data_IF_149466123083
#
_entry.id   IF_149466123083
#
_cell.length_a   1.000
_cell.length_b   1.000
_cell.length_c   1.000
_cell.angle_alpha   90.00
_cell.angle_beta   90.00
_cell.angle_gamma   90.00
#
_symmetry.space_group_name_H-M   'P 1'
#
loop_
_entity.id
_entity.type
_entity.pdbx_description
1 polymer ?
#
# COMPACT_ATOMS: atom_id res chain seq x y z
N UNK A 1 -9.00 2.64 5.11
CA UNK A 1 -8.12 3.49 5.10
C UNK A 1 -8.71 4.56 5.12
N UNK A 2 -8.40 5.30 6.16
CA UNK A 2 -9.30 6.68 6.72
C UNK A 2 -8.30 7.46 5.57
N UNK A 3 -7.24 7.11 5.18
CA UNK A 3 -6.09 8.26 4.36
C UNK A 3 -7.55 8.22 2.61
N UNK A 4 -8.11 7.13 2.26
CA UNK A 4 -8.33 7.20 0.85
C UNK A 4 -10.10 7.90 1.16
N UNK A 5 -9.83 9.29 0.19
CA UNK A 5 -8.71 9.50 -1.22
C UNK A 5 -7.40 10.14 -0.67
N UNK A 6 -6.22 9.83 -1.36
CA UNK A 6 -5.25 10.15 -0.80
C UNK A 6 -4.59 11.94 -0.93
N UNK A 7 -4.56 12.86 -0.19
CA UNK A 7 -4.48 14.34 0.08
C UNK A 7 -2.84 14.32 -1.20
N UNK A 8 -2.15 13.03 -1.08
CA UNK A 8 -0.23 13.59 -1.59
C UNK A 8 -0.19 12.22 -2.43
N UNK A 9 0.40 11.92 -2.97
CA UNK A 9 1.35 10.66 -3.32
C UNK A 9 1.83 9.93 -2.37
N UNK A 10 1.96 8.34 -1.94
CA UNK A 10 2.29 7.63 -1.15
C UNK A 10 3.59 6.69 -1.58
N UNK A 11 4.29 6.29 -1.01
CA UNK A 11 5.28 5.35 -1.23
C UNK A 11 5.34 3.86 -0.64
N UNK A 12 6.00 3.15 -1.47
CA UNK A 12 6.30 1.68 -0.75
C UNK A 12 7.59 1.95 0.20
N UNK A 13 7.65 2.04 1.08
CA UNK A 13 8.96 2.27 2.31
C UNK A 13 9.60 0.92 2.11
N UNK A 14 9.06 -0.13 2.70
CA UNK A 14 9.20 -1.70 2.64
C UNK A 14 8.36 -2.50 3.23
N UNK A 15 9.28 -4.17 2.52
CA UNK A 15 7.90 -5.12 2.69
C UNK A 15 8.49 -6.33 3.62
N UNK A 16 7.58 -7.32 4.30
CA UNK A 16 8.73 -8.40 4.48
C UNK A 16 8.25 -9.51 3.39
N UNK A 17 8.50 -9.47 2.40
CA UNK A 17 8.31 -9.92 1.13
C UNK A 17 9.15 -9.66 -0.07
N UNK A 18 9.83 -10.36 -0.60
CA UNK A 18 10.55 -9.93 -1.75
C UNK A 18 10.05 -9.47 -3.37
N UNK A 19 8.80 -10.55 -3.99
CA UNK A 19 8.49 -10.44 -4.89
C UNK A 19 6.63 -10.34 -4.74
N UNK A 20 6.49 -9.17 -5.46
CA UNK A 20 4.84 -8.93 -5.05
C UNK A 20 4.08 -9.33 -7.09
N UNK A 21 3.54 -10.36 -7.02
CA UNK A 21 3.28 -10.23 -8.53
C UNK A 21 1.76 -10.05 -8.93
N UNK A 22 1.59 -8.88 -7.83
CA UNK A 22 0.10 -8.40 -8.42
C UNK A 22 0.77 -6.50 -8.58
N UNK A 23 2.02 -6.44 -7.71
CA UNK A 23 2.13 -4.94 -8.49
C UNK A 23 4.01 -4.83 -8.29
N UNK A 24 4.26 -4.80 -9.60
CA UNK A 24 5.64 -4.57 -9.98
C UNK A 24 6.87 -5.91 -9.48
N UNK A 25 6.50 -6.50 -9.07
CA UNK A 25 7.10 -7.68 -8.60
C UNK A 25 8.72 -7.75 -8.27
N UNK A 26 9.79 -7.21 -8.40
CA UNK A 26 10.55 -6.78 -7.66
C UNK A 26 11.37 -5.30 -7.52
N UNK A 27 10.37 -4.59 -8.45
CA UNK A 27 10.82 -3.49 -8.96
C UNK A 27 10.30 -2.30 -7.63
N UNK A 28 11.59 -1.63 -6.97
CA UNK A 28 11.71 -0.45 -6.28
C UNK A 28 10.82 0.75 -6.52
N UNK A 29 10.64 1.96 -6.46
CA UNK A 29 10.01 3.16 -6.25
C UNK A 29 8.56 2.81 -6.37
N UNK A 30 7.63 2.03 -5.96
CA UNK A 30 6.31 1.77 -5.85
C UNK A 30 5.69 3.29 -4.86
N UNK A 31 4.98 3.90 -5.76
CA UNK A 31 4.37 5.08 -5.61
C UNK A 31 2.91 4.83 -6.11
N UNK A 32 1.76 5.86 -5.20
CA UNK A 32 0.47 5.52 -6.16
C UNK A 32 -0.17 6.64 -5.57
N UNK A 33 -1.30 7.42 -5.99
CA UNK A 33 -2.15 8.14 -6.16
C UNK A 33 -3.54 7.93 -5.94
N UNK A 34 -4.62 8.33 -5.09
CA UNK A 34 -5.89 7.47 -5.34
C UNK A 34 -6.65 9.18 -5.42
N UNK A 35 -7.10 9.23 -6.30
CA UNK A 35 -7.98 10.77 -6.62
C UNK A 35 -8.90 10.83 -5.53
N UNK A 36 -10.03 12.08 -5.85
CA UNK A 36 -10.88 12.14 -4.90
C UNK A 36 -11.89 11.74 -5.69
N UNK A 37 -12.51 11.32 -6.76
CA UNK A 37 -13.61 10.97 -7.65
C UNK A 37 -13.78 9.58 -7.50
N UNK A 38 -14.43 8.63 -6.89
CA UNK A 38 -15.02 7.57 -6.86
C UNK A 38 -16.39 7.70 -7.88
N UNK A 39 -16.44 6.75 -8.75
CA UNK A 39 -17.49 6.30 -9.40
C UNK A 39 -18.22 5.47 -8.70
N UNK A 40 -19.55 5.32 -8.22
CA UNK A 40 -20.17 3.87 -7.27
C UNK A 40 -19.10 3.09 -6.34
N UNK A 41 -18.35 3.87 -5.52
CA UNK A 41 -17.82 3.63 -4.69
C UNK A 41 -16.21 3.23 -4.69
N UNK A 42 -16.20 3.05 -6.02
CA UNK A 42 -14.69 3.02 -7.30
C UNK A 42 -13.82 3.95 -6.87
N UNK A 43 -12.52 3.68 -6.81
CA UNK A 43 -11.20 4.74 -6.71
C UNK A 43 -10.55 4.02 -8.22
N UNK A 44 -10.40 4.88 -9.41
CA UNK A 44 -9.14 4.42 -9.99
C UNK A 44 -7.71 5.03 -9.45
N UNK A 45 -7.10 3.83 -8.80
CA UNK A 45 -5.78 4.03 -8.69
C UNK A 45 -4.59 3.98 -9.25
N UNK A 46 -3.63 5.34 -9.87
CA UNK A 46 -2.34 5.11 -10.39
C UNK A 46 -1.55 4.50 -9.34
N UNK A 47 -0.48 3.43 -10.24
CA UNK A 47 0.73 2.76 -9.44
C UNK A 47 1.91 3.05 -10.18
N UNK A 48 2.85 3.49 -9.94
CA UNK A 48 4.05 2.89 -10.60
C UNK A 48 5.27 2.62 -9.78
N UNK A 49 6.27 1.95 -10.58
CA UNK A 49 6.88 1.08 -9.56
C UNK A 49 8.31 0.75 -10.92
N UNK A 50 9.40 1.90 -10.38
CA UNK A 50 10.19 2.44 -11.66
C UNK A 50 9.55 3.14 -12.87
N UNK A 51 10.10 2.07 -14.12
CA UNK A 51 9.28 2.27 -15.46
C UNK A 51 7.82 1.82 -15.20
N UNK A 52 7.92 1.18 -14.99
CA UNK A 52 6.17 -0.22 -14.92
C UNK A 52 5.05 0.73 -14.55
N UNK A 53 4.08 1.27 -15.13
CA UNK A 53 2.58 2.00 -14.57
C UNK A 53 1.54 0.96 -14.76
N UNK A 54 0.60 0.68 -13.79
CA UNK A 54 -0.26 0.30 -13.78
C UNK A 54 -1.88 1.15 -13.40
N UNK A 55 -2.66 0.79 -13.92
CA UNK A 55 -4.04 1.58 -13.50
C UNK A 55 -5.06 0.31 -12.87
N UNK A 56 -5.27 0.59 -11.31
CA UNK A 56 -5.66 0.01 -10.50
C UNK A 56 -7.43 -0.06 -10.15
N UNK A 57 -8.65 -0.51 -10.37
CA UNK A 57 -9.23 0.19 -9.54
C UNK A 57 -9.35 -0.43 -8.08
N UNK A 58 -10.17 0.43 -7.05
CA UNK A 58 -10.02 0.10 -5.73
C UNK A 58 -11.15 0.49 -5.01
N UNK A 59 -11.74 -0.33 -4.44
CA UNK A 59 -12.81 -0.65 -3.32
C UNK A 59 -12.54 -1.12 -2.41
N UNK A 60 -13.08 -0.39 -0.78
CA UNK A 60 -13.22 -0.70 -0.02
C UNK A 60 -14.27 -0.84 0.81
N UNK A 61 -13.93 -2.15 1.63
CA UNK A 61 -15.04 -2.79 1.91
C UNK A 61 -14.54 -2.96 3.69
N UNK A 62 -15.93 -3.25 4.82
CA UNK A 62 -15.45 -3.22 5.58
C UNK A 62 -15.51 -5.23 6.35
N UNK A 63 -14.09 -5.87 7.22
CA UNK A 63 -14.45 -6.79 7.68
C UNK A 63 -14.91 -7.02 9.00
N UNK A 64 -16.09 -8.46 9.08
CA UNK A 64 -16.86 -8.72 10.47
C UNK A 64 -16.40 -8.55 11.62
N UNK A 65 -17.22 -7.46 12.23
CA UNK A 65 -17.26 -6.49 13.22
C UNK A 65 -16.58 -5.59 13.42
N UNK A 66 -16.43 -5.11 12.08
CA UNK A 66 -15.76 -3.67 11.72
C UNK A 66 -16.56 -2.69 11.49
N UNK A 67 -16.90 -1.58 11.40
CA UNK A 67 -17.81 -0.54 10.80
C UNK A 67 -16.38 0.15 9.59
N UNK A 68 -15.15 0.38 10.17
CA UNK A 68 -14.48 0.61 8.87
C UNK A 68 -13.98 -0.22 7.91
N UNK A 69 -14.19 0.55 6.76
CA UNK A 69 -13.60 0.16 5.40
C UNK A 69 -12.13 -0.30 5.31
N UNK A 70 -11.92 -1.79 6.08
CA UNK A 70 -10.44 -2.29 6.32
C UNK A 70 -9.61 -3.00 5.27
N UNK A 71 -10.41 -3.60 4.83
CA UNK A 71 -10.45 -4.17 3.29
C UNK A 71 -10.02 -3.85 2.47
N UNK A 72 -9.32 -3.61 1.22
CA UNK A 72 -9.00 -3.17 0.06
C UNK A 72 -9.27 -4.38 -1.21
N UNK A 73 -9.96 -4.00 -2.07
CA UNK A 73 -10.17 -4.71 -3.03
C UNK A 73 -9.83 -4.46 -4.49
N UNK A 74 -8.38 -4.54 -4.66
CA UNK A 74 -7.51 -4.70 -6.06
C UNK A 74 -8.03 -5.02 -7.06
N UNK A 75 -8.74 -4.49 -8.33
CA UNK A 75 -8.73 -5.28 -9.87
C UNK A 75 -8.07 -4.43 -11.01
N UNK A 76 -7.60 -5.09 -11.50
CA UNK A 76 -6.52 -4.47 -12.91
C UNK A 76 -7.09 -4.01 -13.79
N UNK A 77 -7.26 -2.62 -14.18
CA UNK A 77 -8.56 -2.33 -15.48
C UNK A 77 -7.73 -3.13 -16.67
N UNK A 78 -8.54 -3.51 -17.29
CA UNK A 78 -8.61 -4.50 -18.39
C UNK A 78 -7.74 -5.74 -18.47
N UNK A 79 -7.49 -6.13 -17.07
CA UNK A 79 -6.88 -7.88 -16.98
C UNK A 79 -8.09 -8.69 -15.91
N UNK A 80 -8.29 -9.84 -15.99
CA UNK A 80 -8.79 -11.09 -15.18
C UNK A 80 -7.74 -11.08 -14.10
N UNK A 81 -7.51 -10.10 -13.31
CA UNK A 81 -6.12 -10.12 -11.98
C UNK A 81 -7.15 -9.36 -10.64
N UNK A 82 -7.13 -10.16 -9.79
CA UNK A 82 -7.49 -9.02 -8.59
C UNK A 82 -6.91 -9.71 -7.22
N UNK A 83 -6.98 -8.75 -6.47
CA UNK A 83 -6.21 -8.83 -5.17
C UNK A 83 -7.03 -8.48 -4.15
N UNK A 84 -7.07 -8.92 -3.14
CA UNK A 84 -7.67 -8.26 -1.67
C UNK A 84 -6.55 -8.49 -0.26
N UNK A 85 -6.46 -7.42 0.38
CA UNK A 85 -5.53 -6.80 1.31
C UNK A 85 -6.40 -5.98 2.34
N UNK A 86 -5.61 -6.23 3.49
CA UNK A 86 -5.87 -5.53 4.91
C UNK A 86 -5.06 -4.77 5.82
N UNK A 87 -5.88 -3.52 5.92
CA UNK A 87 -5.36 -1.96 6.52
C UNK A 87 -5.52 -2.66 8.00
N UNK A 88 -3.90 -3.02 8.17
CA UNK A 88 -3.58 -3.46 9.62
C UNK A 88 -3.31 -2.25 10.42
N UNK A 89 -3.01 -1.20 9.87
CA UNK A 89 -2.68 0.06 10.98
C UNK A 89 -3.23 1.37 9.44
N UNK A 90 -3.05 2.68 10.09
CA UNK A 90 -3.17 4.04 9.68
C UNK A 90 -3.00 5.16 10.20
N UNK A 91 -1.98 5.77 9.82
CA UNK A 91 -2.27 7.30 10.06
C UNK A 91 -1.41 7.93 9.14
N UNK A 92 -2.64 9.13 8.53
CA UNK A 92 -2.32 9.73 7.00
C UNK A 92 -1.32 10.35 6.45
N UNK A 93 -0.89 10.98 8.16
CA UNK A 93 0.42 11.72 8.23
C UNK A 93 1.34 11.15 8.23
N UNK A 94 1.95 10.02 8.36
CA UNK A 94 2.91 9.12 9.25
C UNK A 94 2.76 7.88 8.31
N UNK A 95 2.06 7.10 8.16
CA UNK A 95 2.18 5.48 7.21
C UNK A 95 0.72 5.11 7.22
N UNK A 96 1.03 3.82 6.37
CA UNK A 96 -0.39 2.70 6.30
C UNK A 96 0.82 1.52 6.32
N UNK A 97 0.43 1.00 7.41
CA UNK A 97 0.53 -0.87 7.08
C UNK A 97 -0.12 -1.95 6.58
N UNK A 98 -0.16 -2.29 5.11
CA UNK A 98 -0.98 -3.02 4.88
C UNK A 98 -0.58 -4.69 4.43
N UNK A 99 -1.55 -5.23 5.17
CA UNK A 99 -1.43 -6.85 5.10
C UNK A 99 -1.69 -7.12 3.47
N UNK A 100 -0.98 -8.26 2.84
CA UNK A 100 -0.97 -8.41 1.77
C UNK A 100 -0.93 -9.89 1.36
N UNK A 101 -2.76 -10.81 1.63
CA UNK A 101 -2.66 -11.58 1.88
C UNK A 101 -2.59 -12.85 0.84
N UNK A 102 -3.05 -11.81 -0.57
CA UNK A 102 -3.16 -12.79 -2.05
C UNK A 102 -1.52 -13.41 -1.62
N UNK A 103 -0.65 -12.58 -1.07
CA UNK A 103 1.06 -13.29 -0.82
C UNK A 103 1.10 -14.02 -0.27
N UNK A 104 1.25 -13.74 1.16
CA UNK A 104 0.63 -15.23 2.18
C UNK A 104 0.20 -14.27 3.26
N UNK A 105 0.02 -15.27 4.31
CA UNK A 105 -0.83 -14.61 5.66
C UNK A 105 0.16 -13.79 6.40
N UNK A 106 1.30 -13.42 6.66
CA UNK A 106 2.62 -12.87 7.34
C UNK A 106 2.74 -11.52 6.05
N UNK A 107 2.18 -11.25 4.76
CA UNK A 107 2.82 -10.11 3.85
C UNK A 107 2.51 -9.31 4.51
N UNK A 108 3.80 -7.99 4.63
CA UNK A 108 2.72 -6.56 5.02
C UNK A 108 4.32 -5.82 4.15
N UNK A 109 3.39 -4.40 4.06
CA UNK A 109 3.78 -3.72 3.39
C UNK A 109 3.79 -2.37 3.96
N UNK A 110 5.03 -1.43 4.52
CA UNK A 110 4.57 -0.16 4.79
C UNK A 110 4.69 0.92 3.76
N UNK A 111 3.79 1.78 3.69
CA UNK A 111 3.50 2.94 3.10
C UNK A 111 3.35 4.30 3.83
N UNK A 112 3.71 4.99 3.03
CA UNK A 112 4.17 6.50 3.70
C UNK A 112 4.13 7.68 2.38
N UNK A 113 3.43 8.47 3.20
CA UNK A 113 3.03 9.81 1.93
C UNK A 113 4.20 10.57 1.93
N UNK A 114 4.44 11.35 0.82
CA UNK A 114 5.56 12.14 0.39
C UNK A 114 6.34 12.86 1.50
N UNK A 115 5.38 13.59 2.09
CA UNK A 115 5.88 14.60 2.99
C UNK A 115 6.33 13.56 4.55
N UNK A 116 6.43 12.61 4.54
CA UNK A 116 6.85 11.72 5.88
C UNK A 116 7.93 10.61 5.18
N UNK A 117 8.66 10.94 4.03
CA UNK A 117 9.58 9.94 3.45
C UNK A 117 10.78 10.29 3.99
N UNK A 118 11.42 11.27 4.73
CA UNK A 118 12.39 12.41 5.57
C UNK A 118 12.39 12.04 6.96
N UNK A 119 11.35 11.78 7.43
CA UNK A 119 10.72 11.76 8.96
C UNK A 119 11.40 10.42 9.27
N UNK A 120 11.64 10.45 10.68
CA UNK A 120 11.95 9.53 11.28
C UNK A 120 10.66 8.69 11.98
N UNK A 121 10.63 7.54 11.61
CA UNK A 121 9.13 6.53 11.93
C UNK A 121 8.84 6.04 13.17
N UNK A 122 9.35 5.99 13.97
CA UNK A 122 9.27 5.31 14.98
C UNK A 122 8.57 4.40 15.65
N UNK A 123 6.96 4.98 15.12
CA UNK A 123 5.72 4.50 15.61
C UNK A 123 4.93 3.44 14.59
N UNK A 124 5.17 3.95 13.68
CA UNK A 124 5.35 2.89 12.22
C UNK A 124 5.93 1.72 12.00
N UNK A 125 7.30 1.78 12.50
CA UNK A 125 8.56 0.39 13.09
C UNK A 125 7.62 -0.25 13.70
N UNK A 126 7.90 0.14 15.22
CA UNK A 126 7.11 -0.76 16.34
C UNK A 126 5.99 -1.18 15.66
N UNK A 127 4.97 -0.99 15.13
CA UNK A 127 3.57 -1.31 15.16
C UNK A 127 3.76 -2.11 14.07
N UNK A 128 5.09 -2.04 12.68
CA UNK A 128 4.86 -2.92 11.99
C UNK A 128 5.85 -4.44 12.50
N UNK A 129 7.14 -4.00 13.32
CA UNK A 129 7.16 -5.36 13.79
C UNK A 129 6.22 -5.92 14.84
N UNK A 130 5.42 -5.51 15.62
CA UNK A 130 4.31 -6.04 16.19
C UNK A 130 3.08 -6.76 15.62
N UNK A 131 2.72 -6.37 14.48
CA UNK A 131 1.82 -6.82 13.57
C UNK A 131 2.58 -8.15 12.72
N UNK A 132 4.02 -7.62 11.89
CA UNK A 132 4.27 -8.51 10.61
C UNK A 132 5.44 -9.30 11.23
N UNK A 133 6.18 -9.27 12.13
CA UNK A 133 7.33 -9.50 12.91
C UNK A 133 8.70 -8.90 12.52
N UNK A 134 9.59 -8.97 13.08
CA UNK A 134 10.83 -8.81 13.00
C UNK A 134 12.20 -9.27 12.06
N UNK A 135 11.32 -9.57 10.94
CA UNK A 135 12.23 -10.33 10.28
C UNK A 135 12.88 -10.08 9.09
N UNK A 136 13.28 -9.97 7.91
CA UNK A 136 13.89 -9.59 6.69
C UNK A 136 12.74 -8.46 6.25
N UNK A 137 13.36 -7.02 5.70
CA UNK A 137 12.82 -5.99 5.39
C UNK A 137 13.48 -5.66 4.02
N UNK A 138 12.90 -6.16 2.67
CA UNK A 138 12.97 -5.76 1.48
C UNK A 138 12.59 -3.90 1.62
N UNK A 139 13.43 -3.20 1.22
CA UNK A 139 13.67 -1.84 1.25
C UNK A 139 13.08 -1.19 0.06
N UNK A 140 12.29 -0.99 -0.37
CA UNK A 140 11.36 -0.93 -1.80
C UNK A 140 11.64 0.98 -2.20
N UNK A 141 11.74 1.39 -1.14
CA UNK A 141 12.23 3.23 -1.72
C UNK A 141 13.68 3.48 -1.21
N UNK A 142 14.37 4.19 -1.93
CA UNK A 142 15.92 4.79 -1.55
C UNK A 142 15.63 5.96 -2.57
N UNK A 143 17.27 6.31 -2.70
CA UNK A 143 17.56 7.75 -3.18
C UNK A 143 17.03 7.77 -4.90
N UNK A 144 17.51 6.86 -5.24
CA UNK A 144 16.86 7.00 -6.68
C UNK A 144 15.86 6.80 -7.33
N UNK A 145 14.55 7.40 -6.17
CA UNK A 145 13.59 7.00 -6.43
C UNK A 145 12.89 8.55 -6.36
N UNK A 146 13.68 9.72 -6.13
CA UNK A 146 13.65 11.10 -6.42
C UNK A 146 13.75 11.48 -7.22
N UNK A 147 13.82 11.06 -8.64
CA UNK A 147 14.32 10.87 -10.16
C UNK A 147 13.18 11.17 -10.98
#
# INVERSE_FOLDING_TARGET
>A
MQCVPLKETWYSLYRNYETDPFFGGTAKCGRFDVPSSAVNGTYQMSAQYGEISEQVLLTLSSSEGYDAGNVVHFSKTGEDASAVAYIAYDNCEECAIVRNTYINEKACVVFVPESALRKKKTCCDFVFDLLCGTGEKYYTYDKSCEH
#
